data_IF_162847822487
#
_entry.id   IF_162847822487
#
_cell.length_a   1.000
_cell.length_b   1.000
_cell.length_c   1.000
_cell.angle_alpha   90.00
_cell.angle_beta   90.00
_cell.angle_gamma   90.00
#
_symmetry.space_group_name_H-M   'P 1'
#
loop_
_entity.id
_entity.type
_entity.pdbx_description
1 polymer ?
#
# COMPACT_ATOMS: atom_id res chain seq x y z
N UNK A 1 7.07 -12.58 -24.22
CA UNK A 1 5.80 -11.86 -23.56
C UNK A 1 6.91 -10.37 -23.43
N UNK A 2 7.33 -10.64 -22.29
CA UNK A 2 7.72 -9.51 -22.40
C UNK A 2 8.57 -7.97 -22.98
N UNK A 3 9.58 -8.79 -23.79
CA UNK A 3 10.52 -8.51 -25.33
C UNK A 3 9.34 -8.22 -26.12
N UNK A 4 8.45 -8.65 -26.69
CA UNK A 4 7.71 -8.32 -28.04
C UNK A 4 6.65 -7.41 -27.47
N UNK A 5 5.96 -7.22 -26.35
CA UNK A 5 4.90 -6.47 -26.05
C UNK A 5 4.99 -5.12 -25.30
N UNK A 6 6.30 -5.44 -23.83
CA UNK A 6 6.07 -4.54 -23.10
C UNK A 6 7.58 -4.51 -22.95
N UNK A 7 8.25 -4.10 -24.30
CA UNK A 7 9.64 -3.32 -24.07
C UNK A 7 11.02 -3.93 -23.63
N UNK A 8 10.84 -5.53 -22.62
CA UNK A 8 11.62 -6.22 -22.10
C UNK A 8 11.28 -5.64 -20.66
N UNK A 9 10.65 -4.59 -20.33
CA UNK A 9 10.22 -4.35 -18.58
C UNK A 9 9.98 -5.54 -17.81
N UNK A 10 10.70 -6.88 -17.73
CA UNK A 10 10.44 -7.78 -17.24
C UNK A 10 9.76 -7.39 -15.74
N UNK A 11 10.43 -6.33 -14.72
CA UNK A 11 10.30 -6.18 -13.56
C UNK A 11 9.07 -5.43 -13.59
N UNK A 12 8.30 -4.74 -14.21
CA UNK A 12 6.99 -4.85 -14.33
C UNK A 12 5.89 -5.48 -14.48
N UNK A 13 6.05 -6.26 -15.49
CA UNK A 13 5.30 -7.39 -16.01
C UNK A 13 5.50 -8.35 -14.69
N UNK A 14 6.56 -8.37 -13.89
CA UNK A 14 6.96 -9.96 -13.09
C UNK A 14 5.82 -9.44 -11.32
N UNK A 15 5.84 -7.93 -11.52
CA UNK A 15 5.81 -7.75 -10.42
C UNK A 15 3.96 -7.32 -10.38
N UNK A 16 3.11 -7.12 -11.75
CA UNK A 16 1.65 -7.31 -12.05
C UNK A 16 1.48 -8.36 -11.87
N UNK A 17 1.82 -9.17 -12.29
CA UNK A 17 1.28 -10.50 -12.45
C UNK A 17 1.16 -11.18 -11.26
N UNK A 18 2.24 -10.97 -10.45
CA UNK A 18 2.08 -11.62 -8.90
C UNK A 18 1.07 -10.45 -7.94
N UNK A 19 1.27 -9.48 -8.11
CA UNK A 19 0.06 -8.50 -7.39
C UNK A 19 -1.49 -9.38 -8.03
N UNK A 20 -1.96 -9.66 -9.58
CA UNK A 20 -2.94 -10.44 -9.90
C UNK A 20 -2.92 -11.71 -9.73
N UNK A 21 -1.73 -12.50 -9.00
CA UNK A 21 -2.19 -13.82 -8.68
C UNK A 21 -2.25 -13.61 -7.23
N UNK A 22 -2.08 -12.59 -6.41
CA UNK A 22 -2.71 -12.30 -4.98
C UNK A 22 -3.40 -12.23 -4.42
N UNK A 23 -4.22 -11.46 -5.61
CA UNK A 23 -5.35 -10.55 -5.88
C UNK A 23 -6.69 -11.53 -6.18
N UNK A 24 -6.42 -12.50 -6.89
CA UNK A 24 -6.86 -14.12 -7.77
C UNK A 24 -7.17 -15.06 -6.63
N UNK A 25 -6.04 -14.75 -5.44
CA UNK A 25 -5.36 -15.86 -4.02
C UNK A 25 -6.26 -15.04 -2.95
N UNK A 26 -7.60 -13.75 -3.04
CA UNK A 26 -7.93 -12.99 -1.95
C UNK A 26 -7.09 -12.62 -0.77
N UNK A 27 -5.68 -12.44 -1.56
CA UNK A 27 -4.59 -11.98 -0.61
C UNK A 27 -4.16 -10.48 -0.59
N UNK A 28 -5.68 -9.68 -0.55
CA UNK A 28 -5.59 -8.42 -1.20
C UNK A 28 -4.41 -7.79 -0.32
N UNK A 29 -4.32 -7.95 0.89
CA UNK A 29 -4.09 -7.55 2.21
C UNK A 29 -2.26 -7.16 1.50
N UNK A 30 -1.66 -8.68 1.02
CA UNK A 30 -0.24 -8.69 0.88
C UNK A 30 -0.22 -8.18 -0.33
N UNK A 31 -1.04 -7.91 -1.29
CA UNK A 31 -0.70 -7.28 -2.10
C UNK A 31 -0.81 -5.77 -2.45
N UNK A 32 -1.48 -5.20 -1.26
CA UNK A 32 -1.55 -3.58 -1.05
C UNK A 32 -0.28 -2.99 -0.14
N UNK A 33 0.39 -4.09 0.44
CA UNK A 33 1.96 -3.89 1.40
C UNK A 33 2.78 -4.27 0.28
N UNK A 34 2.94 -5.21 -0.61
CA UNK A 34 4.31 -5.16 -1.87
C UNK A 34 3.97 -3.65 -2.44
N UNK A 35 2.50 -3.63 -2.72
CA UNK A 35 2.71 -2.32 -4.12
C UNK A 35 3.06 -0.90 -3.38
N UNK A 36 2.71 -0.74 -2.04
CA UNK A 36 2.97 0.40 -0.87
C UNK A 36 4.69 0.46 -0.80
N UNK A 37 5.28 -0.86 -0.59
CA UNK A 37 6.92 -1.12 -0.45
C UNK A 37 7.56 -0.88 -2.31
N UNK A 38 6.69 -1.35 -3.58
CA UNK A 38 7.31 -0.77 -4.60
C UNK A 38 7.22 0.58 -4.94
N UNK A 39 6.20 1.34 -4.29
CA UNK A 39 5.83 2.70 -4.99
C UNK A 39 6.73 3.61 -3.80
N UNK A 40 7.13 2.96 -3.17
CA UNK A 40 8.18 4.22 -1.96
C UNK A 40 7.05 4.91 -0.84
N UNK A 41 5.55 4.26 -1.21
CA UNK A 41 5.31 5.19 -0.26
C UNK A 41 5.52 5.28 1.47
N UNK A 42 5.95 6.20 2.18
CA UNK A 42 6.16 6.15 4.01
C UNK A 42 4.68 5.32 4.19
N UNK A 43 5.13 4.82 5.44
CA UNK A 43 4.40 4.46 6.11
C UNK A 43 3.44 5.67 6.85
N UNK A 44 4.17 7.00 7.55
CA UNK A 44 3.95 8.26 7.98
C UNK A 44 2.66 9.21 7.13
N UNK A 45 1.35 8.99 8.14
CA UNK A 45 0.70 10.07 7.88
C UNK A 45 0.92 11.44 8.15
N UNK A 46 0.15 12.07 7.48
CA UNK A 46 0.45 13.76 8.00
C UNK A 46 0.06 14.13 8.60
N UNK A 47 0.73 14.95 9.71
CA UNK A 47 -0.04 15.53 10.82
C UNK A 47 -1.20 15.95 10.73
N UNK A 48 -1.63 16.74 9.94
CA UNK A 48 -3.23 17.23 9.47
C UNK A 48 -4.24 15.97 9.38
N UNK A 49 -3.73 14.99 8.84
CA UNK A 49 -4.69 13.68 8.90
C UNK A 49 -4.85 12.85 10.07
N UNK A 50 -3.36 12.69 10.70
CA UNK A 50 -3.33 12.37 12.40
C UNK A 50 -4.76 13.12 13.28
N UNK A 51 -4.29 14.40 13.04
CA UNK A 51 -5.30 15.15 13.37
C UNK A 51 -7.04 14.86 13.42
N UNK A 52 -7.17 15.12 12.26
CA UNK A 52 -8.09 14.29 11.61
C UNK A 52 -9.44 13.20 12.07
N UNK A 53 -8.21 11.99 12.08
CA UNK A 53 -8.75 10.98 12.59
C UNK A 53 -8.85 11.27 14.34
N UNK A 54 -7.70 11.72 15.02
CA UNK A 54 -8.01 12.00 16.36
C UNK A 54 -9.25 12.52 16.52
N UNK A 55 -9.32 13.42 16.21
CA UNK A 55 -11.31 14.19 15.96
C UNK A 55 -12.27 13.64 15.55
N UNK A 56 -12.46 13.27 14.82
CA UNK A 56 -13.42 12.04 14.13
C UNK A 56 -13.48 10.87 14.87
N UNK A 57 -12.77 10.47 15.44
CA UNK A 57 -12.52 9.23 16.23
C UNK A 57 -12.92 9.34 17.55
N UNK A 58 -13.19 10.90 18.01
CA UNK A 58 -13.69 11.15 19.42
C UNK A 58 -12.29 10.85 20.71
N UNK A 59 -11.13 10.69 20.17
CA UNK A 59 -10.10 10.07 21.02
C UNK A 59 -9.73 11.10 21.72
N UNK A 60 -9.13 10.88 22.71
CA UNK A 60 -8.84 12.19 23.53
C UNK A 60 -7.13 11.88 23.30
N UNK A 61 -6.66 12.86 23.89
CA UNK A 61 -4.73 13.03 23.92
C UNK A 61 -4.52 11.40 24.14
N UNK A 62 -4.55 11.21 25.65
CA UNK A 62 -4.46 10.46 26.56
C UNK A 62 -4.22 8.56 25.91
N UNK A 63 -5.45 8.58 24.44
CA UNK A 63 -5.59 7.64 23.85
C UNK A 63 -4.67 7.75 22.67
N UNK A 64 -4.98 8.71 22.40
CA UNK A 64 -3.89 8.77 20.91
C UNK A 64 -2.51 8.78 21.42
N UNK A 65 -1.86 8.78 21.89
CA UNK A 65 -0.50 8.74 22.44
C UNK A 65 -0.26 7.07 22.93
N UNK A 66 -1.29 6.55 23.54
CA UNK A 66 -1.44 5.21 23.57
C UNK A 66 -1.07 4.20 22.18
N UNK A 67 -1.64 4.73 21.64
CA UNK A 67 -1.94 3.99 20.03
C UNK A 67 -1.12 3.87 19.58
#
# INVERSE_FOLDING_TARGET
FAEKEEGGDIKSVCLTLFLLALRAGNEHRKADELEAIMQGRGSGLHPAVCLAIRVNTFLSCSQYHKM
#
